data_IF_574666940080
#
_entry.id   IF_574666940080
#
_cell.length_a   1.000
_cell.length_b   1.000
_cell.length_c   1.000
_cell.angle_alpha   90.00
_cell.angle_beta   90.00
_cell.angle_gamma   90.00
#
_symmetry.space_group_name_H-M   'P 1'
#
loop_
_entity.id
_entity.type
_entity.pdbx_description
1 polymer ?
#
# COMPACT_ATOMS: atom_id res chain seq x y z
N UNK A 1 26.17 -46.94 -57.07
CA UNK A 1 25.92 -46.65 -55.78
C UNK A 1 26.67 -45.58 -54.75
N UNK A 2 26.45 -44.25 -55.06
CA UNK A 2 25.64 -43.67 -53.54
C UNK A 2 26.16 -44.01 -52.30
N UNK A 3 26.72 -43.37 -51.28
CA UNK A 3 26.00 -41.69 -50.85
C UNK A 3 26.94 -40.52 -50.39
N UNK A 4 26.76 -39.68 -50.34
CA UNK A 4 27.29 -38.21 -50.13
C UNK A 4 26.44 -38.18 -48.16
N UNK A 5 27.13 -37.20 -47.63
CA UNK A 5 26.29 -36.56 -47.22
C UNK A 5 27.27 -36.17 -45.68
N UNK A 6 28.12 -35.07 -45.45
CA UNK A 6 28.14 -33.65 -45.43
C UNK A 6 27.44 -33.12 -44.20
N UNK A 7 28.44 -32.48 -43.72
CA UNK A 7 27.73 -31.10 -42.53
C UNK A 7 26.31 -30.95 -42.70
N UNK A 8 25.96 -31.35 -40.99
CA UNK A 8 24.60 -30.78 -41.16
C UNK A 8 24.53 -30.62 -39.09
N UNK A 9 25.68 -29.29 -38.54
CA UNK A 9 25.54 -29.22 -36.90
C UNK A 9 25.84 -28.04 -36.96
N UNK A 10 25.21 -26.78 -37.31
CA UNK A 10 25.66 -25.32 -36.97
C UNK A 10 24.69 -25.03 -37.99
N UNK A 11 23.26 -24.76 -37.26
CA UNK A 11 22.37 -23.54 -37.52
C UNK A 11 21.03 -23.80 -36.74
N UNK A 12 21.10 -24.18 -35.12
CA UNK A 12 20.07 -23.66 -33.95
C UNK A 12 20.65 -23.06 -33.01
N UNK A 13 21.27 -21.92 -32.96
CA UNK A 13 21.50 -21.40 -31.88
C UNK A 13 21.55 -19.82 -32.47
N UNK A 14 20.96 -19.45 -33.19
CA UNK A 14 20.98 -18.21 -33.92
C UNK A 14 19.26 -17.61 -33.76
N UNK A 15 18.24 -18.51 -33.22
CA UNK A 15 17.15 -18.17 -33.26
C UNK A 15 16.74 -17.92 -31.96
N UNK A 16 16.93 -18.08 -30.90
CA UNK A 16 16.67 -17.89 -29.79
C UNK A 16 17.31 -16.40 -29.21
N UNK A 17 18.47 -16.19 -29.81
CA UNK A 17 19.24 -14.48 -29.24
C UNK A 17 18.04 -13.11 -30.08
N UNK A 18 17.47 -13.69 -30.90
CA UNK A 18 16.78 -12.71 -31.15
C UNK A 18 14.92 -12.70 -30.72
N UNK A 19 14.87 -13.54 -30.36
CA UNK A 19 13.56 -13.00 -29.57
C UNK A 19 13.71 -12.77 -27.99
N UNK A 20 14.56 -12.62 -27.54
CA UNK A 20 14.90 -11.90 -26.47
C UNK A 20 15.29 -10.37 -26.27
N UNK A 21 15.54 -10.21 -27.81
CA UNK A 21 16.01 -8.63 -28.07
C UNK A 21 14.60 -7.82 -28.62
N UNK A 22 13.12 -8.71 -28.13
CA UNK A 22 11.87 -7.40 -28.16
C UNK A 22 10.85 -7.92 -27.42
N UNK A 23 11.52 -8.31 -26.31
CA UNK A 23 10.30 -7.80 -25.06
C UNK A 23 10.31 -6.87 -24.96
N UNK A 24 9.23 -5.98 -24.59
CA UNK A 24 8.94 -4.65 -24.31
C UNK A 24 9.75 -4.48 -22.89
N UNK A 25 10.28 -3.72 -22.76
CA UNK A 25 10.95 -2.95 -21.45
C UNK A 25 9.38 -2.49 -20.98
N UNK A 26 8.66 -3.48 -19.72
CA UNK A 26 7.77 -2.60 -19.30
C UNK A 26 8.44 -1.42 -18.38
N UNK A 27 8.06 -0.18 -19.02
CA UNK A 27 8.32 0.81 -17.88
C UNK A 27 6.77 0.96 -16.78
N UNK A 28 7.02 0.41 -15.78
CA UNK A 28 6.39 0.55 -14.78
C UNK A 28 6.54 1.86 -14.12
N UNK A 29 5.36 2.95 -14.96
CA UNK A 29 5.98 4.39 -14.27
C UNK A 29 4.13 4.55 -14.81
N UNK A 30 3.03 3.97 -14.07
CA UNK A 30 1.86 5.36 -13.30
C UNK A 30 1.52 5.20 -12.52
N UNK A 31 2.27 6.35 -11.10
CA UNK A 31 1.59 5.84 -9.70
C UNK A 31 0.67 7.19 -9.80
N UNK A 32 -0.07 6.52 -9.59
CA UNK A 32 -1.93 7.48 -8.59
C UNK A 32 -1.53 7.56 -7.39
N UNK A 33 -2.17 8.56 -6.70
CA UNK A 33 -2.35 8.51 -5.45
C UNK A 33 -3.86 9.35 -5.15
N UNK A 34 -4.75 8.44 -4.00
CA UNK A 34 -5.63 8.52 -3.64
C UNK A 34 -5.70 8.53 -2.13
N UNK A 35 -6.76 8.54 -1.37
CA UNK A 35 -6.61 8.57 -0.07
C UNK A 35 -8.20 7.38 0.18
N UNK A 36 -8.12 6.67 0.98
CA UNK A 36 -9.02 6.01 1.73
C UNK A 36 -9.70 6.27 3.17
N UNK A 37 -10.68 6.17 3.44
CA UNK A 37 -10.68 6.48 5.17
C UNK A 37 -11.60 5.33 5.64
N UNK A 38 -11.89 5.10 7.19
CA UNK A 38 -12.32 4.24 7.90
C UNK A 38 -14.06 4.78 8.42
N UNK A 39 -14.11 3.60 9.01
CA UNK A 39 -15.76 4.26 9.50
C UNK A 39 -15.18 4.95 10.84
N UNK A 40 -16.35 5.29 11.68
CA UNK A 40 -15.60 6.42 12.97
C UNK A 40 -15.16 5.51 13.73
N UNK A 41 -14.08 5.41 14.28
CA UNK A 41 -13.48 4.73 15.61
C UNK A 41 -14.45 5.42 16.65
N UNK A 42 -14.94 5.30 17.63
CA UNK A 42 -15.26 5.20 19.03
C UNK A 42 -14.45 5.25 20.31
N UNK A 43 -13.94 6.32 21.25
CA UNK A 43 -12.88 6.07 22.11
C UNK A 43 -13.77 6.44 23.13
N UNK A 44 -13.93 5.38 23.98
CA UNK A 44 -14.69 5.55 25.46
C UNK A 44 -14.00 6.26 26.32
N UNK A 45 -14.29 6.92 27.31
CA UNK A 45 -13.65 7.43 28.63
C UNK A 45 -12.27 6.42 29.11
N UNK A 46 -11.29 7.45 29.11
CA UNK A 46 -9.75 7.05 29.64
C UNK A 46 -9.33 5.81 29.49
N UNK A 47 -9.68 5.66 27.95
CA UNK A 47 -9.75 4.18 26.74
C UNK A 47 -8.17 4.58 26.23
N UNK A 48 -8.20 3.79 25.55
CA UNK A 48 -7.74 3.52 23.92
C UNK A 48 -8.40 2.93 23.16
N UNK A 49 -8.14 3.35 21.83
CA UNK A 49 -8.90 2.90 21.24
C UNK A 49 -8.08 3.04 19.52
N UNK A 50 -7.67 1.71 18.80
CA UNK A 50 -7.23 1.78 17.42
C UNK A 50 -8.39 1.81 16.44
N UNK A 51 -7.67 2.38 15.24
CA UNK A 51 -8.20 2.66 14.13
C UNK A 51 -7.57 2.04 12.70
N UNK A 52 -8.02 1.86 11.79
CA UNK A 52 -7.26 1.39 10.54
C UNK A 52 -8.22 1.77 9.55
N UNK A 53 -7.55 2.44 8.33
CA UNK A 53 -7.58 2.24 7.10
C UNK A 53 -6.93 1.81 6.18
N UNK A 54 -7.56 1.24 5.17
CA UNK A 54 -6.79 0.47 4.09
C UNK A 54 -6.87 0.56 2.78
N UNK A 55 -5.62 0.40 2.19
CA UNK A 55 -5.83 0.25 0.64
C UNK A 55 -6.84 -0.73 -0.05
N UNK A 56 -6.47 -0.51 -1.04
CA UNK A 56 -7.29 -1.43 -2.00
C UNK A 56 -5.98 -2.30 -2.38
N UNK A 57 -6.74 -3.92 -2.67
CA UNK A 57 -5.70 -4.75 -2.87
C UNK A 57 -4.77 -4.63 -3.81
N UNK A 58 -2.86 -4.85 -3.62
CA UNK A 58 -2.16 -4.60 -4.33
C UNK A 58 -1.72 -2.87 -4.22
N UNK A 59 -2.38 -2.33 -3.71
CA UNK A 59 -1.73 -0.94 -3.52
C UNK A 59 -1.26 -0.61 -2.19
N UNK A 60 -0.43 0.20 -2.36
CA UNK A 60 0.87 0.07 -0.76
C UNK A 60 0.18 2.09 -0.05
N UNK A 61 0.49 1.81 1.13
CA UNK A 61 0.00 2.74 2.02
C UNK A 61 1.43 3.25 2.03
N UNK A 62 1.36 4.91 1.37
CA UNK A 62 2.65 5.38 1.93
C UNK A 62 2.61 6.63 2.87
N UNK A 63 1.36 6.92 3.64
CA UNK A 63 1.30 7.63 4.95
C UNK A 63 -0.28 7.39 5.53
N UNK A 64 -0.31 8.15 6.06
CA UNK A 64 -1.73 8.60 7.02
C UNK A 64 -1.90 9.21 8.18
N UNK A 65 -2.85 9.23 8.88
CA UNK A 65 -3.58 9.67 10.00
C UNK A 65 -5.01 9.49 10.64
N UNK A 66 -5.14 10.80 10.84
CA UNK A 66 -6.55 10.72 11.98
C UNK A 66 -7.16 11.78 12.24
N UNK A 67 -8.06 12.57 12.08
CA UNK A 67 -9.11 13.59 11.74
C UNK A 67 -10.21 13.67 13.25
N UNK A 68 -10.08 13.90 13.82
CA UNK A 68 -11.56 14.35 15.12
C UNK A 68 -12.94 14.38 13.97
N UNK A 69 -13.52 13.46 14.84
CA UNK A 69 -15.04 13.68 13.89
C UNK A 69 -15.78 15.25 14.44
N UNK A 70 -16.45 15.90 13.56
CA UNK A 70 -16.76 16.60 13.72
C UNK A 70 -15.65 17.99 12.77
N UNK A 71 -14.27 17.54 12.54
CA UNK A 71 -13.44 18.35 12.12
C UNK A 71 -12.79 19.03 12.31
N UNK A 72 -12.81 19.35 14.09
CA UNK A 72 -11.66 19.69 14.65
C UNK A 72 -10.29 19.43 14.83
N UNK A 73 -9.40 20.43 15.13
CA UNK A 73 -8.10 20.03 14.80
C UNK A 73 -7.20 18.96 15.67
N UNK A 74 -6.53 18.23 15.27
CA UNK A 74 -5.92 17.51 16.14
C UNK A 74 -5.78 17.80 17.49
N UNK A 75 -5.53 18.75 18.04
CA UNK A 75 -5.68 19.37 19.88
C UNK A 75 -6.94 19.47 20.44
N UNK A 76 -7.54 18.62 20.46
CA UNK A 76 -8.73 18.21 21.35
C UNK A 76 -7.82 18.17 22.62
N UNK A 77 -8.23 18.66 23.74
CA UNK A 77 -7.70 18.99 25.07
C UNK A 77 -7.78 17.04 25.45
N UNK A 78 -8.04 16.27 25.27
CA UNK A 78 -8.33 14.92 25.74
C UNK A 78 -8.46 13.93 24.42
N UNK A 79 -8.21 14.31 23.44
CA UNK A 79 -7.56 13.22 22.91
C UNK A 79 -6.07 13.09 22.25
N UNK A 80 -5.13 11.92 22.41
CA UNK A 80 -3.71 12.12 22.39
C UNK A 80 -3.54 10.62 21.60
N UNK A 81 -2.99 11.33 20.29
CA UNK A 81 -2.26 9.82 19.69
C UNK A 81 -1.26 9.61 20.32
N UNK A 82 -1.33 8.06 20.70
CA UNK A 82 -0.65 7.21 21.21
C UNK A 82 0.69 6.61 20.10
N UNK A 83 -0.17 6.17 19.03
CA UNK A 83 0.43 5.24 17.66
C UNK A 83 -0.07 6.05 16.55
N UNK A 84 1.00 5.79 15.64
CA UNK A 84 0.68 6.50 14.25
C UNK A 84 1.56 5.80 13.19
N UNK A 85 1.01 4.89 12.17
CA UNK A 85 2.20 4.33 11.35
C UNK A 85 1.25 3.50 10.74
N UNK A 86 2.38 2.86 9.45
CA UNK A 86 1.48 1.31 9.03
C UNK A 86 1.67 0.45 9.14
N UNK A 87 1.02 -0.34 8.47
CA UNK A 87 0.68 -1.97 9.35
C UNK A 87 0.42 -2.78 8.36
N UNK A 88 0.96 -4.45 8.63
CA UNK A 88 0.96 -5.26 7.59
C UNK A 88 2.49 -5.56 6.79
N UNK A 89 3.58 -5.01 7.61
CA UNK A 89 4.36 -5.54 6.96
C UNK A 89 5.14 -7.14 7.19
N UNK A 90 5.61 -7.71 6.08
CA UNK A 90 5.67 -8.79 5.88
C UNK A 90 6.84 -8.99 5.12
N UNK A 91 8.42 -9.00 5.35
CA UNK A 91 9.36 -8.87 4.91
C UNK A 91 9.08 -7.45 3.78
N UNK A 92 9.71 -7.72 2.86
CA UNK A 92 9.80 -6.98 1.75
C UNK A 92 8.63 -6.33 1.06
N UNK A 93 7.32 -6.45 1.74
CA UNK A 93 5.75 -6.44 0.86
C UNK A 93 5.44 -5.06 1.42
N UNK A 94 4.79 -4.15 0.87
CA UNK A 94 4.16 -2.77 0.92
C UNK A 94 3.59 -2.75 2.05
N UNK A 95 3.38 -2.15 2.65
CA UNK A 95 2.10 -2.05 3.88
C UNK A 95 1.02 -1.80 2.96
N UNK A 96 -0.36 -2.93 3.58
CA UNK A 96 -1.73 -2.53 2.54
C UNK A 96 -2.32 -0.98 3.51
N UNK A 97 -2.02 -1.04 4.78
CA UNK A 97 -2.97 0.20 5.66
C UNK A 97 -1.93 0.82 6.66
N UNK A 98 -2.39 1.67 7.37
CA UNK A 98 -2.59 2.71 8.04
C UNK A 98 -3.12 2.56 9.25
N UNK A 99 -2.77 2.94 10.68
CA UNK A 99 -3.14 2.34 12.08
C UNK A 99 -2.44 3.34 12.97
N UNK A 100 -3.97 4.14 13.73
CA UNK A 100 -3.56 5.01 14.32
C UNK A 100 -4.22 4.67 16.03
N UNK A 101 -3.89 4.65 16.94
CA UNK A 101 -4.16 4.51 17.89
C UNK A 101 -4.58 5.68 18.98
N UNK A 102 -5.44 5.91 19.59
CA UNK A 102 -6.13 7.67 20.44
C UNK A 102 -6.18 6.81 21.84
N UNK A 103 -5.89 7.29 22.19
CA UNK A 103 -5.92 7.94 24.21
C UNK A 103 -7.07 8.97 24.19
N UNK A 104 -8.03 8.16 24.85
CA UNK A 104 -9.15 9.39 25.60
C UNK A 104 -8.88 9.70 26.80
N UNK A 105 -8.12 10.66 27.25
CA UNK A 105 -8.12 11.49 28.98
C UNK A 105 -9.48 11.65 29.33
N UNK A 106 -10.51 11.55 28.38
CA UNK A 106 -12.08 12.59 29.04
C UNK A 106 -12.38 11.72 30.00
N UNK A 107 -12.79 12.21 30.78
CA UNK A 107 -12.97 11.03 32.22
C UNK A 107 -14.35 10.44 32.07
N UNK A 108 -15.20 11.50 31.25
CA UNK A 108 -16.81 11.14 31.18
C UNK A 108 -17.26 10.99 29.42
N UNK A 109 -16.86 11.45 28.53
CA UNK A 109 -17.46 11.51 27.40
C UNK A 109 -16.26 10.41 26.14
N UNK A 110 -16.99 9.96 25.26
CA UNK A 110 -16.79 9.32 24.45
C UNK A 110 -16.01 10.45 22.93
N UNK A 111 -14.97 10.37 22.64
CA UNK A 111 -14.88 10.88 21.42
C UNK A 111 -14.54 9.88 20.34
N UNK A 112 -14.79 10.89 19.05
CA UNK A 112 -15.04 9.69 17.54
C UNK A 112 -13.73 9.98 17.21
N UNK A 113 -12.97 9.45 16.40
CA UNK A 113 -12.37 9.73 15.10
C UNK A 113 -12.18 8.93 13.88
N UNK A 114 -11.71 9.29 12.70
CA UNK A 114 -11.62 8.93 11.72
C UNK A 114 -10.15 8.45 11.08
N UNK A 115 -9.93 7.59 10.63
CA UNK A 115 -8.66 7.14 10.25
C UNK A 115 -8.22 7.33 8.22
N UNK A 116 -7.29 7.64 8.27
CA UNK A 116 -7.26 8.11 6.67
C UNK A 116 -5.78 7.26 6.26
N UNK A 117 -5.74 6.53 5.13
CA UNK A 117 -4.53 6.39 4.47
C UNK A 117 -4.54 7.02 3.04
N UNK A 118 -3.00 7.16 2.72
CA UNK A 118 -2.62 7.49 1.43
C UNK A 118 -2.51 6.25 0.70
N UNK A 119 -2.78 6.16 -0.45
CA UNK A 119 -2.26 5.21 -1.16
C UNK A 119 -1.80 5.01 -2.16
N UNK A 120 -1.16 4.11 -2.65
CA UNK A 120 -0.37 4.18 -4.40
C UNK A 120 -0.44 3.43 -4.97
N UNK A 121 -1.15 3.28 -6.51
CA UNK A 121 -1.20 2.27 -7.09
C UNK A 121 -0.30 2.62 -8.15
N UNK A 122 0.51 1.51 -7.82
CA UNK A 122 1.49 1.44 -9.44
C UNK A 122 0.92 0.53 -10.51
N UNK A 123 0.58 1.06 -11.88
CA UNK A 123 0.58 0.71 -13.41
C UNK A 123 1.75 0.09 -13.87
N UNK A 124 1.28 -1.21 -14.69
CA UNK A 124 2.58 -1.39 -15.52
C UNK A 124 1.84 -1.02 -17.12
N UNK A 125 2.72 -0.33 -17.67
CA UNK A 125 2.09 0.51 -18.96
C UNK A 125 2.76 -0.80 -19.81
N UNK A 126 2.02 -1.89 -20.70
CA UNK A 126 2.65 -2.52 -21.61
C UNK A 126 3.51 -1.98 -22.88
#
# INVERSE_FOLDING_TARGET
MTNTLARLGVTLAATAAVAAAFAPSATADTISYYTNQSDTVRVPPRTENEGDARCNDGDTATGGGALLEGGYSIDEPYMRVVQNGPVGFSGNAAPPAWRVTYHNEDPEDPHGYVVFVICEHTETTP
#
